data_IF_429641449567
#
_entry.id   IF_429641449567
#
_cell.length_a   1.000
_cell.length_b   1.000
_cell.length_c   1.000
_cell.angle_alpha   90.00
_cell.angle_beta   90.00
_cell.angle_gamma   90.00
#
_symmetry.space_group_name_H-M   'P 1'
#
loop_
_entity.id
_entity.type
_entity.pdbx_description
1 polymer ?
#
# COMPACT_ATOMS: atom_id res chain seq x y z
N UNK A 1 32.57 64.58 27.48
CA UNK A 1 32.35 62.90 27.56
C UNK A 1 31.34 62.94 28.12
N UNK A 2 30.43 62.52 26.56
CA UNK A 2 28.80 62.37 26.63
C UNK A 2 29.35 60.70 26.86
N UNK A 3 28.45 60.43 28.62
CA UNK A 3 28.35 58.78 28.47
C UNK A 3 27.09 58.38 27.52
N UNK A 4 27.08 57.35 26.87
CA UNK A 4 25.37 56.93 26.09
C UNK A 4 24.74 56.09 27.77
N UNK A 5 23.70 56.71 27.31
CA UNK A 5 22.42 56.34 28.84
C UNK A 5 21.81 54.52 27.76
N UNK A 6 22.39 53.81 28.12
CA UNK A 6 21.53 52.75 28.11
C UNK A 6 20.46 52.15 28.91
N UNK A 7 19.13 52.63 27.73
CA UNK A 7 18.07 51.93 28.37
C UNK A 7 17.98 50.52 28.62
N UNK A 8 17.61 50.16 29.83
CA UNK A 8 17.43 49.07 30.47
C UNK A 8 16.40 48.54 30.00
N UNK A 9 16.28 47.61 28.76
CA UNK A 9 14.86 47.15 28.61
C UNK A 9 14.13 46.03 29.81
N UNK A 10 13.51 45.58 30.42
CA UNK A 10 12.79 45.21 31.04
C UNK A 10 12.48 44.12 30.43
N UNK A 11 12.94 42.79 30.87
CA UNK A 11 12.95 41.41 30.31
C UNK A 11 11.30 40.64 31.45
N UNK A 12 10.71 41.07 30.68
CA UNK A 12 8.76 40.72 31.59
C UNK A 12 9.69 38.75 31.64
N UNK A 13 9.70 38.25 32.61
CA UNK A 13 9.76 36.96 32.92
C UNK A 13 8.35 36.42 32.67
N UNK A 14 8.02 35.38 32.57
CA UNK A 14 6.70 34.51 31.97
C UNK A 14 6.66 33.89 33.73
N UNK A 15 5.20 34.16 34.26
CA UNK A 15 4.54 33.19 35.34
C UNK A 15 4.53 32.26 35.83
N UNK A 16 4.69 31.62 36.96
CA UNK A 16 4.45 30.21 37.02
C UNK A 16 3.17 30.16 36.83
N UNK A 17 1.69 30.85 37.19
CA UNK A 17 0.95 30.29 36.78
C UNK A 17 0.53 30.23 35.24
N UNK A 18 0.97 30.91 34.61
CA UNK A 18 0.53 31.35 32.88
C UNK A 18 1.43 29.63 32.20
N UNK A 19 2.31 28.88 33.16
CA UNK A 19 2.81 27.70 32.67
C UNK A 19 2.42 26.90 32.69
N UNK A 20 1.69 26.87 34.19
CA UNK A 20 1.07 25.66 34.65
C UNK A 20 -0.75 25.57 34.03
N UNK A 21 -1.53 26.69 33.66
CA UNK A 21 -2.72 26.62 33.15
C UNK A 21 -2.36 26.13 31.30
N UNK A 22 -1.41 26.80 30.51
CA UNK A 22 -0.96 26.23 29.65
C UNK A 22 -0.57 24.37 29.55
N UNK A 23 -0.07 24.09 30.30
CA UNK A 23 0.53 22.61 30.39
C UNK A 23 -0.54 21.79 31.13
N UNK A 24 -2.00 22.51 31.33
CA UNK A 24 -3.20 21.62 31.86
C UNK A 24 -3.84 21.66 31.04
N UNK A 25 -3.91 22.71 29.85
CA UNK A 25 -5.12 22.96 28.30
C UNK A 25 -4.52 21.44 27.54
N UNK A 26 -3.00 21.76 27.65
CA UNK A 26 -2.51 20.95 26.24
C UNK A 26 -2.58 19.00 26.99
N UNK A 27 -2.67 19.42 28.33
CA UNK A 27 -2.68 17.68 28.64
C UNK A 27 -4.52 17.14 28.55
N UNK A 28 -5.55 18.14 28.50
CA UNK A 28 -6.92 18.20 28.10
C UNK A 28 -7.04 17.73 26.98
N UNK A 29 -6.77 18.29 26.06
CA UNK A 29 -6.34 18.39 24.67
C UNK A 29 -5.82 17.10 24.10
N UNK A 30 -4.32 16.98 24.74
CA UNK A 30 -3.78 15.72 24.30
C UNK A 30 -4.54 14.37 24.45
N UNK A 31 -5.19 14.15 25.57
CA UNK A 31 -5.99 13.27 25.65
C UNK A 31 -7.45 13.12 24.83
N UNK A 32 -7.90 13.76 24.77
CA UNK A 32 -9.13 14.06 23.83
C UNK A 32 -8.57 13.70 22.24
N UNK A 33 -7.35 13.53 21.58
CA UNK A 33 -6.76 13.54 20.54
C UNK A 33 -5.88 12.38 20.19
N UNK A 34 -5.40 11.58 21.36
CA UNK A 34 -4.55 10.60 20.79
C UNK A 34 -5.13 9.19 20.59
N UNK A 35 -7.13 9.18 21.21
CA UNK A 35 -7.25 8.01 20.83
C UNK A 35 -8.11 8.24 18.54
N UNK A 36 -7.63 9.18 18.52
CA UNK A 36 -8.03 9.70 17.11
C UNK A 36 -7.10 9.91 16.35
N UNK A 37 -5.59 9.67 16.82
CA UNK A 37 -4.68 9.29 15.90
C UNK A 37 -4.01 7.78 15.79
N UNK A 38 -4.89 7.09 17.02
CA UNK A 38 -4.06 5.67 16.77
C UNK A 38 -4.50 4.90 16.12
N UNK A 39 -6.00 5.20 15.19
CA UNK A 39 -6.79 5.21 14.57
C UNK A 39 -6.31 4.85 12.74
N UNK A 40 -4.96 5.88 13.14
CA UNK A 40 -4.88 6.66 11.49
C UNK A 40 -4.10 5.76 10.63
N UNK A 41 -3.53 4.67 11.26
CA UNK A 41 -2.74 4.22 10.68
C UNK A 41 -3.38 2.94 9.66
N UNK A 42 -4.11 2.23 10.07
CA UNK A 42 -5.18 1.07 9.74
C UNK A 42 -5.91 1.95 8.54
N UNK A 43 -6.25 3.38 8.62
CA UNK A 43 -6.86 3.89 7.58
C UNK A 43 -5.87 4.24 5.97
N UNK A 44 -4.67 4.65 6.75
CA UNK A 44 -3.70 4.95 5.96
C UNK A 44 -3.22 3.62 4.69
N UNK A 45 -3.15 2.60 5.40
CA UNK A 45 -3.19 1.11 5.06
C UNK A 45 -4.11 0.52 4.22
N UNK A 46 -4.73 0.86 4.80
CA UNK A 46 -6.59 0.65 3.89
C UNK A 46 -6.52 1.53 2.21
N UNK A 47 -6.40 2.71 2.57
CA UNK A 47 -5.77 3.30 1.53
C UNK A 47 -4.82 3.21 0.69
N UNK A 48 -4.02 3.09 0.92
CA UNK A 48 -2.48 2.54 0.44
C UNK A 48 -3.06 1.34 -0.83
N UNK A 49 -3.60 -0.01 0.00
CA UNK A 49 -4.18 -0.88 -0.55
C UNK A 49 -5.29 -0.84 -1.80
N UNK A 50 -6.28 -0.09 -1.56
CA UNK A 50 -6.92 0.49 -2.67
C UNK A 50 -6.08 1.00 -3.64
N UNK A 51 -5.31 1.98 -3.47
CA UNK A 51 -4.31 2.34 -4.69
C UNK A 51 -3.71 1.16 -5.07
N UNK A 52 -3.04 0.34 -4.56
CA UNK A 52 -2.20 -0.42 -5.07
C UNK A 52 -3.38 -1.68 -5.89
N UNK A 53 -4.40 -2.17 -5.87
CA UNK A 53 -5.80 -2.39 -6.22
C UNK A 53 -5.96 -1.76 -7.41
N UNK A 54 -6.02 -0.63 -7.63
CA UNK A 54 -6.14 0.13 -8.62
C UNK A 54 -4.75 0.19 -9.71
N UNK A 55 -4.09 0.51 -9.17
CA UNK A 55 -2.27 -0.13 -10.08
C UNK A 55 -2.64 -1.56 -10.72
N UNK A 56 -2.93 -2.49 -10.07
CA UNK A 56 -2.72 -3.68 -10.43
C UNK A 56 -3.74 -3.52 -11.66
N UNK A 57 -5.28 -3.07 -11.11
CA UNK A 57 -6.59 -3.26 -12.01
C UNK A 57 -6.23 -2.70 -13.62
N UNK A 58 -5.42 -1.14 -13.25
CA UNK A 58 -5.06 -0.59 -14.59
C UNK A 58 -3.30 -1.43 -15.55
N UNK A 59 -2.98 -2.03 -14.71
CA UNK A 59 -1.24 -2.73 -15.73
C UNK A 59 -1.84 -3.85 -16.15
N UNK A 60 -2.94 -4.81 -15.48
CA UNK A 60 -3.67 -5.94 -15.72
C UNK A 60 -4.80 -5.51 -17.59
N UNK A 61 -5.38 -4.12 -17.15
CA UNK A 61 -6.39 -3.92 -18.72
C UNK A 61 -5.34 -3.29 -19.25
N UNK A 62 -4.22 -2.59 -19.44
CA UNK A 62 -3.27 -2.21 -20.23
C UNK A 62 -2.44 -3.70 -21.14
N UNK A 63 -1.93 -4.55 -20.09
CA UNK A 63 -1.35 -5.74 -20.64
C UNK A 63 -2.50 -6.35 -21.48
N UNK A 64 -3.76 -6.53 -21.18
CA UNK A 64 -4.54 -7.20 -22.08
C UNK A 64 -5.09 -6.47 -23.81
N UNK A 65 -4.95 -4.96 -23.44
CA UNK A 65 -5.30 -3.90 -24.25
C UNK A 65 -4.02 -4.46 -25.49
N UNK A 66 -2.49 -4.78 -24.82
CA UNK A 66 -1.23 -4.77 -25.69
C UNK A 66 -1.49 -6.02 -26.13
N UNK A 67 -2.34 -7.74 -25.51
CA UNK A 67 -2.53 -8.97 -26.38
C UNK A 67 -3.47 -8.41 -27.02
N UNK A 68 -4.42 -8.09 -27.37
CA UNK A 68 -5.33 -7.72 -28.30
C UNK A 68 -4.78 -6.89 -29.43
N UNK A 69 -4.09 -5.87 -29.48
CA UNK A 69 -3.46 -5.40 -30.40
C UNK A 69 -2.53 -6.36 -30.91
N UNK A 70 -1.99 -7.20 -30.40
CA UNK A 70 -0.67 -8.05 -30.84
C UNK A 70 -1.04 -9.60 -31.35
N UNK A 71 -2.37 -9.68 -31.06
CA UNK A 71 -2.92 -10.86 -31.42
C UNK A 71 -3.86 -11.43 -32.86
N UNK A 72 -2.73 -10.15 -33.49
CA UNK A 72 -3.25 -11.01 -35.10
C UNK A 72 -2.18 -12.06 -36.05
N UNK A 73 -1.18 -12.73 -35.27
CA UNK A 73 -0.20 -13.32 -35.79
C UNK A 73 -0.19 -14.45 -34.70
N UNK A 74 1.09 -14.21 -34.07
CA UNK A 74 1.23 -15.50 -32.94
C UNK A 74 0.89 -14.94 -31.62
N UNK A 75 0.56 -15.75 -30.86
CA UNK A 75 -0.21 -14.95 -29.34
C UNK A 75 1.16 -14.28 -28.78
N UNK A 76 1.07 -13.42 -28.21
CA UNK A 76 1.62 -12.66 -27.52
C UNK A 76 1.96 -13.85 -26.28
N UNK A 77 3.12 -14.08 -25.54
CA UNK A 77 3.10 -14.83 -24.83
C UNK A 77 4.13 -14.23 -23.53
N UNK A 78 4.69 -13.12 -23.78
CA UNK A 78 5.08 -12.00 -22.65
C UNK A 78 5.18 -10.71 -23.13
N UNK A 79 4.78 -9.74 -22.05
CA UNK A 79 5.22 -8.01 -22.10
C UNK A 79 6.54 -7.66 -21.38
N UNK A 80 7.29 -6.71 -21.50
CA UNK A 80 8.48 -6.34 -20.75
C UNK A 80 7.59 -4.90 -21.04
N UNK A 81 7.07 -4.45 -19.39
CA UNK A 81 7.23 -3.56 -18.73
C UNK A 81 8.04 -2.69 -17.83
N UNK A 82 9.17 -1.76 -17.88
CA UNK A 82 9.64 -1.53 -17.04
C UNK A 82 10.85 -2.03 -16.45
N UNK A 83 11.28 -3.66 -17.33
CA UNK A 83 11.78 -3.93 -16.60
C UNK A 83 11.31 -5.57 -16.00
N UNK A 84 10.26 -5.65 -15.70
CA UNK A 84 8.68 -6.55 -15.47
C UNK A 84 9.03 -7.88 -17.09
N UNK A 85 8.96 -8.64 -16.54
CA UNK A 85 8.48 -9.95 -17.97
C UNK A 85 7.26 -10.18 -17.62
N UNK A 86 5.93 -9.82 -17.50
CA UNK A 86 4.64 -10.25 -17.98
C UNK A 86 4.46 -10.81 -18.66
N UNK A 87 3.70 -12.21 -17.92
CA UNK A 87 3.68 -13.40 -18.76
C UNK A 87 1.82 -13.73 -18.72
N UNK A 88 1.30 -13.90 -19.99
CA UNK A 88 0.09 -14.18 -19.61
C UNK A 88 -0.46 -15.27 -19.49
N UNK A 89 -1.91 -15.43 -19.39
CA UNK A 89 -2.87 -16.22 -18.69
C UNK A 89 -3.14 -17.76 -19.80
N UNK A 90 -2.56 -18.63 -19.92
CA UNK A 90 -2.80 -19.82 -20.26
C UNK A 90 -4.19 -19.94 -21.12
N UNK A 91 -5.16 -19.58 -20.29
CA UNK A 91 -6.33 -19.95 -21.03
C UNK A 91 -7.17 -18.85 -22.16
N UNK A 92 -5.39 -18.05 -22.60
CA UNK A 92 -6.26 -17.35 -23.48
C UNK A 92 -6.71 -15.80 -23.64
N UNK A 93 -7.20 -15.50 -22.73
CA UNK A 93 -7.91 -14.17 -22.20
C UNK A 93 -7.12 -12.84 -22.32
N UNK A 94 -5.91 -13.14 -22.85
CA UNK A 94 -5.27 -11.73 -22.77
C UNK A 94 -4.56 -11.08 -21.33
N UNK A 95 -5.50 -11.36 -20.06
CA UNK A 95 -4.54 -10.97 -18.77
C UNK A 95 -3.63 -11.83 -18.04
N UNK A 96 -2.69 -10.64 -17.57
CA UNK A 96 -1.60 -11.21 -17.33
C UNK A 96 -1.47 -12.69 -15.78
N UNK A 97 -0.89 -13.05 -16.18
CA UNK A 97 -0.69 -14.59 -14.61
C UNK A 97 -0.50 -13.57 -13.07
N UNK A 98 -0.64 -14.16 -12.56
CA UNK A 98 -0.93 -13.67 -11.32
C UNK A 98 0.34 -14.26 -10.69
N UNK A 99 1.75 -13.26 -10.64
CA UNK A 99 3.10 -13.50 -10.29
C UNK A 99 3.54 -12.48 -10.31
N UNK A 100 4.77 -12.25 -9.58
CA UNK A 100 5.33 -10.94 -8.39
C UNK A 100 5.70 -10.01 -9.75
N UNK A 101 5.51 -10.56 -10.70
CA UNK A 101 6.39 -9.81 -12.21
C UNK A 101 5.21 -9.00 -12.53
N UNK A 102 3.70 -9.09 -12.33
CA UNK A 102 2.97 -8.52 -12.48
C UNK A 102 2.93 -6.95 -11.73
N UNK A 103 2.95 -7.59 -10.03
CA UNK A 103 3.19 -6.85 -9.06
C UNK A 103 4.03 -5.30 -9.47
N UNK A 104 4.72 -6.17 -9.79
CA UNK A 104 6.51 -5.39 -10.10
C UNK A 104 6.36 -4.27 -11.44
N UNK A 105 5.76 -4.89 -12.33
CA UNK A 105 4.96 -3.95 -13.54
C UNK A 105 4.09 -2.77 -12.96
N UNK A 106 3.42 -3.10 -12.15
CA UNK A 106 2.37 -2.15 -10.93
C UNK A 106 3.10 -1.09 -10.45
N UNK A 107 4.38 -1.58 -10.26
CA UNK A 107 5.19 -0.26 -9.41
C UNK A 107 5.31 -0.97 -7.90
N UNK A 108 4.77 -1.68 -7.63
CA UNK A 108 4.37 -2.14 -6.22
C UNK A 108 5.36 -2.97 -5.56
N UNK A 109 6.92 -3.28 -5.78
CA UNK A 109 7.59 -4.18 -5.06
C UNK A 109 8.33 -3.14 -4.09
N UNK A 110 8.25 -1.71 -4.08
CA UNK A 110 9.64 -0.73 -2.73
C UNK A 110 8.38 -0.92 -1.62
N UNK A 111 7.41 -0.53 -2.06
CA UNK A 111 6.16 -0.12 -1.09
C UNK A 111 5.13 -1.69 -0.40
N UNK A 112 5.54 -2.31 -0.91
CA UNK A 112 4.57 -3.42 -0.69
C UNK A 112 5.81 -5.10 -0.66
N UNK A 113 5.33 -5.37 0.48
CA UNK A 113 5.88 -7.37 -0.07
C UNK A 113 5.03 -7.66 -0.85
N UNK A 114 5.37 -8.84 -1.95
CA UNK A 114 4.92 -9.28 -2.79
C UNK A 114 4.95 -11.28 -2.38
N UNK A 115 4.08 -11.81 -3.00
CA UNK A 115 3.85 -12.88 -2.43
C UNK A 115 3.04 -13.91 -3.56
N UNK A 116 4.10 -13.98 -4.44
CA UNK A 116 3.90 -15.16 -5.71
C UNK A 116 3.63 -16.51 -5.71
N UNK A 117 2.88 -17.08 -6.35
CA UNK A 117 3.10 -18.60 -6.28
C UNK A 117 4.10 -19.29 -6.06
N UNK A 118 4.04 -20.45 -5.14
CA UNK A 118 5.21 -21.21 -4.38
C UNK A 118 5.56 -20.42 -3.17
N UNK A 119 5.49 -19.01 -2.42
CA UNK A 119 6.15 -18.83 -1.71
C UNK A 119 5.03 -19.01 -0.59
N UNK A 120 5.61 -20.18 0.08
CA UNK A 120 5.32 -20.39 1.48
C UNK A 120 6.23 -19.81 2.22
N UNK A 121 5.02 -18.33 2.78
CA UNK A 121 5.66 -17.62 3.99
C UNK A 121 5.62 -18.13 5.14
N UNK A 122 6.29 -18.56 5.82
CA UNK A 122 6.54 -19.20 7.23
C UNK A 122 6.10 -19.16 8.19
N UNK A 123 5.02 -18.10 8.45
CA UNK A 123 4.24 -17.54 9.14
C UNK A 123 2.85 -17.40 8.80
N UNK A 124 1.73 -18.29 8.49
CA UNK A 124 0.52 -17.98 8.47
C UNK A 124 -0.33 -17.08 7.39
N UNK A 125 0.46 -17.46 6.58
CA UNK A 125 -0.28 -16.19 5.32
C UNK A 125 -1.11 -17.33 4.53
N UNK A 126 -2.14 -17.01 4.05
CA UNK A 126 -3.06 -17.95 2.98
C UNK A 126 -2.25 -18.12 1.85
N UNK A 127 -1.96 -19.69 1.39
CA UNK A 127 -1.12 -20.14 0.82
C UNK A 127 -1.59 -19.47 -0.55
N UNK A 128 -0.52 -18.55 -1.85
CA UNK A 128 -0.91 -18.18 -2.85
C UNK A 128 -0.72 -18.95 -3.48
N UNK A 129 -1.70 -19.60 -4.44
CA UNK A 129 -1.60 -20.33 -5.54
C UNK A 129 -1.19 -19.96 -7.16
N UNK A 130 -1.22 -20.93 -7.49
CA UNK A 130 -0.77 -20.57 -9.09
C UNK A 130 -1.89 -19.74 -9.65
N UNK A 131 -1.33 -18.94 -10.23
CA UNK A 131 -2.28 -17.81 -10.90
C UNK A 131 -2.83 -16.59 -10.02
N UNK A 132 -2.32 -16.66 -8.46
CA UNK A 132 -2.02 -15.78 -7.73
C UNK A 132 -1.24 -14.71 -7.55
N UNK A 133 -1.23 -13.64 -7.04
CA UNK A 133 -0.60 -12.66 -6.37
C UNK A 133 -0.90 -11.99 -5.19
N UNK A 134 -0.65 -12.03 -4.21
CA UNK A 134 -0.68 -11.04 -3.01
C UNK A 134 0.04 -10.00 -2.51
N UNK A 135 -0.78 -8.87 -2.07
CA UNK A 135 0.57 -7.90 -2.10
C UNK A 135 0.33 -6.90 -0.80
N UNK A 136 1.04 -6.91 0.52
CA UNK A 136 0.93 -6.44 1.46
C UNK A 136 1.66 -5.69 1.89
N UNK A 137 1.22 -4.22 2.88
CA UNK A 137 1.70 -3.22 3.12
C UNK A 137 2.93 -3.72 3.50
N UNK A 138 4.58 -3.01 3.00
CA UNK A 138 5.43 -3.47 4.20
C UNK A 138 5.60 -3.14 5.13
N UNK A 139 5.34 -2.36 5.81
CA UNK A 139 4.82 -1.77 7.58
C UNK A 139 4.40 -2.72 8.24
N UNK A 140 3.80 -3.71 7.27
CA UNK A 140 3.44 -4.95 8.41
C UNK A 140 3.99 -6.16 7.90
N UNK A 141 4.79 -6.17 7.27
CA UNK A 141 5.52 -7.49 7.19
C UNK A 141 6.39 -8.17 8.41
N UNK A 142 6.00 -9.63 8.26
CA UNK A 142 5.88 -10.44 9.69
C UNK A 142 5.16 -10.12 11.04
N UNK A 143 4.26 -9.15 10.73
CA UNK A 143 3.21 -8.84 11.58
C UNK A 143 1.63 -9.29 11.44
N UNK A 144 1.28 -9.95 11.99
CA UNK A 144 0.00 -10.58 12.29
C UNK A 144 -1.06 -10.17 11.57
N UNK A 145 -1.33 -8.64 11.69
CA UNK A 145 -1.92 -7.73 10.99
C UNK A 145 -1.91 -7.50 9.23
N UNK A 146 -0.67 -7.98 8.97
CA UNK A 146 -0.38 -8.25 7.42
C UNK A 146 -0.91 -9.62 6.91
N UNK A 147 -1.67 -10.60 7.52
CA UNK A 147 -2.39 -11.95 7.59
C UNK A 147 -4.00 -11.47 7.09
N UNK A 148 -4.33 -10.25 7.38
CA UNK A 148 -5.98 -9.52 6.80
C UNK A 148 -5.78 -8.48 6.57
N UNK A 149 -4.97 -8.16 6.42
CA UNK A 149 -4.31 -6.71 5.34
C UNK A 149 -3.63 -6.99 3.91
N UNK A 150 -4.36 -7.61 3.35
CA UNK A 150 -3.64 -7.35 1.62
C UNK A 150 -4.72 -7.30 0.38
N UNK A 151 -3.88 -7.37 -0.84
CA UNK A 151 -4.66 -7.21 -1.76
C UNK A 151 -4.32 -8.23 -2.66
N UNK A 152 -5.53 -9.24 -3.01
CA UNK A 152 -5.09 -10.28 -3.86
C UNK A 152 -5.53 -10.03 -5.45
N UNK A 153 -4.35 -10.41 -6.34
CA UNK A 153 -4.98 -10.83 -7.61
C UNK A 153 -4.90 -12.00 -8.27
N UNK A 154 -5.96 -12.49 -8.59
CA UNK A 154 -6.17 -14.21 -9.24
C UNK A 154 -6.57 -13.63 -10.80
N UNK A 155 -6.05 -14.33 -11.62
CA UNK A 155 -5.81 -14.38 -12.88
C UNK A 155 -7.45 -15.49 -13.16
N UNK A 156 -7.76 -14.77 -14.45
CA UNK A 156 -9.38 -15.32 -15.17
C UNK A 156 -8.83 -16.77 -15.26
N UNK A 157 -10.10 -17.60 -15.03
CA UNK A 157 -10.36 -19.29 -14.88
C UNK A 157 -10.39 -19.29 -16.73
N UNK A 158 -11.42 -18.48 -16.96
CA UNK A 158 -12.02 -18.59 -18.37
C UNK A 158 -11.30 -17.36 -19.58
N UNK A 159 -11.15 -17.50 -20.81
CA UNK A 159 -11.04 -16.90 -21.70
C UNK A 159 -11.80 -15.50 -21.73
N UNK A 160 -12.79 -15.70 -21.62
CA UNK A 160 -14.14 -15.03 -21.22
C UNK A 160 -14.29 -13.84 -19.77
N UNK A 161 -13.55 -14.60 -18.88
CA UNK A 161 -13.62 -14.07 -17.47
C UNK A 161 -12.45 -12.25 -17.54
N UNK A 162 -12.85 -11.59 -16.46
CA UNK A 162 -11.84 -10.83 -15.84
C UNK A 162 -11.36 -11.12 -14.94
N UNK A 163 -9.74 -10.72 -14.51
CA UNK A 163 -9.52 -11.04 -13.20
C UNK A 163 -9.74 -10.92 -12.33
N UNK A 164 -9.84 -11.45 -11.04
CA UNK A 164 -10.44 -10.86 -9.36
C UNK A 164 -9.69 -10.42 -8.90
N UNK A 165 -10.10 -8.61 -8.48
CA UNK A 165 -9.18 -8.36 -6.88
C UNK A 165 -9.95 -8.18 -5.74
N UNK A 166 -9.56 -9.06 -4.83
CA UNK A 166 -9.89 -8.93 -3.45
C UNK A 166 -8.96 -8.44 -2.72
N UNK A 167 -9.67 -7.34 -1.89
CA UNK A 167 -9.09 -6.63 -0.82
C UNK A 167 -9.39 -7.02 0.42
N UNK A 168 -8.73 -7.94 1.33
CA UNK A 168 -8.77 -8.24 2.51
C UNK A 168 -8.32 -7.26 2.99
N UNK A 169 -8.76 -6.49 4.01
CA UNK A 169 -8.65 -5.79 4.89
C UNK A 169 -9.99 -4.59 5.51
N UNK A 170 -9.32 -4.24 6.71
CA UNK A 170 -10.21 -3.02 6.76
C UNK A 170 -9.48 -2.05 7.73
N UNK A 171 -9.95 -0.80 8.02
CA UNK A 171 -9.05 -0.50 9.14
C UNK A 171 -8.24 -0.60 10.29
N UNK A 172 -9.29 -1.63 10.77
CA UNK A 172 -8.94 -2.38 12.08
C UNK A 172 -7.88 -3.45 12.10
N UNK A 173 -7.97 -4.07 11.15
CA UNK A 173 -7.22 -5.14 10.72
C UNK A 173 -5.94 -4.75 10.53
N UNK A 174 -5.67 -3.37 9.89
CA UNK A 174 -4.44 -3.37 9.14
C UNK A 174 -3.73 -2.19 10.39
N UNK A 175 -3.80 -2.21 11.78
CA UNK A 175 -3.30 -1.79 13.16
C UNK A 175 -2.47 -2.23 13.19
#
# INVERSE_FOLDING_TARGET
MNKPNMKRTVQSGFTLIELIVVIVILGILAATALPKFSSLGGDARLASLQAAKGALSATAAMAKGKYLVNSTGTPLTTLNVEGASISFAANGSGYPTGNAELAKAAGLTDDYQVFGPGTNNTASYTSVVAGEVMIVPMSLKGSPAGLTCYVKYKEPVNKTDAPTLTIVATAANCE
#
